data_IF_106031315830
#
_entry.id   IF_106031315830
#
_cell.length_a   1.000
_cell.length_b   1.000
_cell.length_c   1.000
_cell.angle_alpha   90.00
_cell.angle_beta   90.00
_cell.angle_gamma   90.00
#
_symmetry.space_group_name_H-M   'P 1'
#
loop_
_entity.id
_entity.type
_entity.pdbx_description
1 polymer ?
#
# COMPACT_ATOMS: atom_id res chain seq x y z
N UNK A 1 -35.05 4.50 -29.07
CA UNK A 1 -34.59 3.58 -28.07
C UNK A 1 -32.95 3.45 -27.91
N UNK A 2 -32.52 3.30 -29.02
CA UNK A 2 -30.77 3.35 -29.05
C UNK A 2 -30.21 4.54 -28.67
N UNK A 3 -30.88 5.52 -28.91
CA UNK A 3 -29.85 6.67 -28.27
C UNK A 3 -29.99 6.75 -26.52
N UNK A 4 -31.31 6.54 -26.42
CA UNK A 4 -31.50 6.87 -24.69
C UNK A 4 -30.48 5.33 -24.16
N UNK A 5 -30.38 4.12 -24.39
CA UNK A 5 -29.15 3.13 -23.76
C UNK A 5 -28.11 3.89 -23.40
N UNK A 6 -27.45 4.36 -24.80
CA UNK A 6 -26.69 4.85 -25.10
C UNK A 6 -25.89 6.31 -23.96
N UNK A 7 -27.08 6.80 -23.74
CA UNK A 7 -26.84 8.01 -22.81
C UNK A 7 -26.71 7.93 -21.37
N UNK A 8 -27.62 6.16 -20.89
CA UNK A 8 -28.14 6.57 -19.83
C UNK A 8 -26.75 5.40 -19.70
N UNK A 9 -25.90 4.60 -19.96
CA UNK A 9 -24.36 3.76 -20.00
C UNK A 9 -23.92 4.96 -19.92
N UNK A 10 -23.46 5.67 -20.63
CA UNK A 10 -22.60 7.05 -20.38
C UNK A 10 -22.59 7.43 -18.92
N UNK A 11 -23.74 7.90 -18.49
CA UNK A 11 -23.92 8.58 -17.41
C UNK A 11 -23.71 7.70 -16.32
N UNK A 12 -24.40 6.65 -16.60
CA UNK A 12 -23.85 5.65 -15.39
C UNK A 12 -22.53 5.43 -14.91
N UNK A 13 -21.71 5.11 -16.54
CA UNK A 13 -20.18 5.04 -15.92
C UNK A 13 -19.42 5.95 -15.92
N UNK A 14 -20.03 8.04 -15.98
CA UNK A 14 -19.51 8.57 -15.38
C UNK A 14 -19.89 8.75 -14.03
N UNK A 15 -20.91 8.31 -13.46
CA UNK A 15 -21.42 8.57 -12.50
C UNK A 15 -19.92 7.15 -11.20
N UNK A 16 -19.97 6.29 -12.10
CA UNK A 16 -19.61 5.07 -10.83
C UNK A 16 -18.38 5.58 -11.36
N UNK A 17 -17.22 6.06 -12.43
CA UNK A 17 -15.86 6.80 -12.20
C UNK A 17 -15.32 7.55 -10.93
N UNK A 18 -16.71 8.66 -11.21
CA UNK A 18 -16.73 10.34 -10.27
C UNK A 18 -17.12 9.35 -8.73
N UNK A 19 -17.78 8.02 -8.24
CA UNK A 19 -17.98 7.80 -7.40
C UNK A 19 -16.65 6.79 -6.83
N UNK A 20 -15.97 6.45 -7.80
CA UNK A 20 -14.50 5.56 -7.58
C UNK A 20 -13.39 6.22 -7.22
N UNK A 21 -13.66 7.33 -7.77
CA UNK A 21 -12.16 8.26 -7.47
C UNK A 21 -12.83 9.37 -6.21
N UNK A 22 -14.25 9.29 -5.79
CA UNK A 22 -14.09 10.39 -4.34
C UNK A 22 -13.68 9.78 -2.85
N UNK A 23 -13.20 8.43 -3.41
CA UNK A 23 -13.25 7.19 -2.23
C UNK A 23 -11.76 7.09 -2.30
N UNK A 24 -10.76 7.17 -3.87
CA UNK A 24 -9.45 7.07 -3.63
C UNK A 24 -8.85 8.55 -3.43
N UNK A 25 -8.95 8.92 -1.97
CA UNK A 25 -8.43 10.11 -1.20
C UNK A 25 -7.50 10.29 -0.15
N UNK A 26 -7.34 10.96 0.52
CA UNK A 26 -7.00 11.70 1.80
C UNK A 26 -7.80 11.03 2.83
N UNK A 27 -7.00 10.56 4.20
CA UNK A 27 -7.96 9.97 5.17
C UNK A 27 -8.50 11.53 6.28
N UNK A 28 -9.20 11.87 6.07
CA UNK A 28 -9.84 12.94 6.85
C UNK A 28 -9.31 13.32 8.52
N UNK A 29 -8.80 11.72 8.56
CA UNK A 29 -7.96 11.87 10.18
C UNK A 29 -6.81 12.25 10.00
N UNK A 30 -6.53 13.55 9.42
CA UNK A 30 -4.97 13.57 9.36
C UNK A 30 -3.64 12.67 8.88
N UNK A 31 -2.75 13.76 8.63
CA UNK A 31 -1.83 12.62 7.87
C UNK A 31 -0.97 11.63 8.69
N UNK A 32 -1.07 9.84 8.40
CA UNK A 32 -0.78 8.30 9.18
C UNK A 32 0.80 9.11 9.84
N UNK A 33 0.73 8.81 10.86
CA UNK A 33 1.81 8.99 11.75
C UNK A 33 2.44 7.47 11.47
N UNK A 34 3.37 7.60 9.71
CA UNK A 34 4.01 6.03 10.23
C UNK A 34 5.32 6.28 10.99
N UNK A 35 5.21 5.23 11.86
CA UNK A 35 6.84 4.86 12.65
C UNK A 35 7.76 5.14 11.80
N UNK A 36 8.82 5.68 12.28
CA UNK A 36 10.09 6.22 12.04
C UNK A 36 11.06 5.26 12.45
N UNK A 37 11.17 5.02 13.50
CA UNK A 37 11.91 4.30 14.54
C UNK A 37 11.30 2.58 14.69
N UNK A 38 10.63 1.89 14.07
CA UNK A 38 10.25 0.77 14.13
C UNK A 38 11.75 -0.56 14.81
N UNK A 39 11.51 -0.95 16.18
CA UNK A 39 12.47 -1.98 16.38
C UNK A 39 12.81 -2.99 15.45
N UNK A 40 13.57 -3.03 14.68
CA UNK A 40 14.54 -3.44 14.82
C UNK A 40 14.85 -4.82 15.65
N UNK A 41 14.42 -5.96 16.03
CA UNK A 41 14.57 -6.87 16.35
C UNK A 41 15.67 -7.52 15.73
N UNK A 42 17.02 -8.39 16.44
CA UNK A 42 18.36 -9.34 15.59
C UNK A 42 19.46 -8.31 16.64
N UNK A 43 20.67 -9.17 16.38
CA UNK A 43 21.61 -8.74 17.26
C UNK A 43 22.72 -8.31 15.47
N UNK A 44 23.24 -7.09 16.36
CA UNK A 44 24.15 -6.55 15.09
C UNK A 44 25.33 -7.64 13.97
N UNK A 45 24.56 -7.13 13.26
CA UNK A 45 25.43 -8.58 12.20
C UNK A 45 24.54 -9.45 11.89
N UNK A 46 23.51 -9.98 12.38
CA UNK A 46 22.89 -11.10 11.83
C UNK A 46 22.23 -10.87 10.53
N UNK A 47 22.18 -11.81 9.61
CA UNK A 47 21.51 -11.91 8.52
C UNK A 47 19.71 -11.79 8.63
N UNK A 48 19.07 -11.16 7.94
CA UNK A 48 17.74 -11.18 7.70
C UNK A 48 17.27 -12.47 7.54
N UNK A 49 17.42 -13.20 8.89
CA UNK A 49 15.94 -14.25 8.26
C UNK A 49 14.31 -13.76 8.39
N UNK A 50 13.56 -14.19 8.00
CA UNK A 50 12.15 -13.64 7.81
C UNK A 50 11.43 -13.68 9.18
N UNK A 51 10.79 -12.39 9.14
CA UNK A 51 10.36 -11.75 10.48
C UNK A 51 11.59 -10.96 11.07
N UNK A 52 12.83 -10.46 10.14
CA UNK A 52 13.62 -9.20 10.50
C UNK A 52 13.80 -7.94 9.45
N UNK A 53 13.63 -6.81 9.97
CA UNK A 53 13.75 -5.92 8.80
C UNK A 53 13.11 -5.97 7.37
N UNK A 54 12.05 -6.89 7.36
CA UNK A 54 11.24 -7.35 5.75
C UNK A 54 10.43 -5.85 5.59
N UNK A 55 9.95 -5.96 4.70
CA UNK A 55 8.90 -4.66 4.15
C UNK A 55 7.28 -5.44 5.04
N UNK A 56 6.95 -6.67 4.61
CA UNK A 56 6.11 -7.11 5.59
C UNK A 56 5.98 -6.67 7.25
N UNK A 57 7.18 -6.70 8.15
CA UNK A 57 7.20 -6.48 9.34
C UNK A 57 7.21 -5.27 9.92
N UNK A 58 7.49 -3.76 8.90
CA UNK A 58 7.49 -2.62 8.31
C UNK A 58 6.06 -2.68 8.33
N UNK A 59 5.14 -2.89 7.79
CA UNK A 59 3.73 -3.00 7.41
C UNK A 59 3.03 -3.41 9.09
N UNK A 60 3.59 -4.43 9.72
CA UNK A 60 3.04 -5.07 10.76
C UNK A 60 3.06 -4.15 11.93
N UNK A 61 4.51 -3.31 11.94
CA UNK A 61 4.43 -2.01 13.03
C UNK A 61 3.54 -0.69 13.01
N UNK A 62 3.06 -0.81 11.51
CA UNK A 62 2.30 0.73 11.52
C UNK A 62 0.95 0.55 11.03
N UNK A 63 0.14 -1.15 10.82
CA UNK A 63 -0.85 -1.32 10.89
C UNK A 63 -1.13 -2.82 11.92
N UNK A 64 -1.66 -1.47 12.71
CA UNK A 64 -1.66 -2.81 14.31
C UNK A 64 -2.77 -3.64 13.77
N UNK A 65 -4.12 -3.87 12.90
CA UNK A 65 -5.21 -4.62 12.72
C UNK A 65 -4.06 -5.93 11.64
N UNK A 66 -2.92 -5.45 11.36
CA UNK A 66 -2.25 -6.53 10.56
C UNK A 66 -1.17 -7.39 11.45
N UNK A 67 -1.23 -7.49 12.94
CA UNK A 67 -0.05 -7.74 13.51
C UNK A 67 -0.84 -9.25 14.14
N UNK A 68 -0.09 -10.11 14.06
CA UNK A 68 0.17 -11.61 14.29
C UNK A 68 -0.75 -12.72 13.52
N UNK A 69 -0.60 -11.65 12.58
CA UNK A 69 -1.34 -12.67 11.33
C UNK A 69 0.19 -13.27 10.02
N UNK A 70 0.08 -14.75 10.07
CA UNK A 70 1.14 -15.03 9.33
C UNK A 70 0.75 -15.17 8.17
N UNK A 71 1.71 -14.52 6.78
CA UNK A 71 1.42 -13.89 5.22
C UNK A 71 2.64 -15.32 4.56
N UNK A 72 3.61 -15.57 4.89
CA UNK A 72 4.74 -16.38 4.63
C UNK A 72 5.31 -15.27 4.05
N UNK A 73 4.86 -14.75 2.88
CA UNK A 73 5.84 -13.64 2.34
C UNK A 73 4.85 -12.34 2.19
N UNK A 74 5.00 -11.32 0.86
CA UNK A 74 4.36 -10.01 0.56
C UNK A 74 3.69 -10.31 -0.43
N UNK A 75 3.49 -11.19 -1.39
CA UNK A 75 2.57 -11.65 -2.40
C UNK A 75 1.73 -12.08 -2.11
N UNK A 76 1.70 -13.02 -0.74
CA UNK A 76 0.71 -13.93 -0.44
C UNK A 76 -0.49 -12.80 0.55
N UNK A 77 0.11 -11.46 1.36
CA UNK A 77 -0.88 -10.62 1.82
C UNK A 77 -2.10 -10.83 1.31
N UNK A 78 -2.51 -10.47 -0.18
CA UNK A 78 -3.78 -10.36 0.12
C UNK A 78 -4.87 -12.06 0.02
N UNK A 79 -4.08 -12.97 -0.57
CA UNK A 79 -4.87 -13.80 -0.33
C UNK A 79 -5.17 -14.34 0.93
N UNK A 80 -4.59 -14.15 1.84
CA UNK A 80 -4.26 -14.53 3.53
C UNK A 80 -5.66 -13.39 3.93
N UNK A 81 -5.78 -12.06 3.68
CA UNK A 81 -6.22 -10.75 4.10
C UNK A 81 -7.92 -10.89 3.97
N UNK A 82 -7.62 -11.80 2.41
CA UNK A 82 -9.01 -11.59 2.06
C UNK A 82 -10.37 -12.48 2.69
N UNK A 83 -9.28 -13.88 3.12
CA UNK A 83 -9.97 -15.19 3.93
C UNK A 83 -10.44 -14.71 5.50
N UNK A 84 -9.49 -13.31 5.98
CA UNK A 84 -9.98 -12.73 7.09
C UNK A 84 -10.61 -11.67 6.69
N UNK A 85 -11.87 -11.81 5.80
CA UNK A 85 -12.14 -9.93 5.61
C UNK A 85 -12.30 -8.77 5.33
N UNK A 86 -10.92 -8.67 4.88
CA UNK A 86 -10.55 -7.54 4.38
C UNK A 86 -10.84 -6.99 3.07
N UNK A 87 -10.94 -5.80 2.99
CA UNK A 87 -11.39 -5.06 1.29
C UNK A 87 -10.03 -5.18 0.93
N UNK A 88 -9.60 -5.55 -0.33
CA UNK A 88 -8.59 -5.03 -0.90
C UNK A 88 -9.40 -5.26 -2.42
N UNK A 89 -8.65 -3.98 -3.03
CA UNK A 89 -8.91 -3.45 -4.38
C UNK A 89 -7.88 -2.60 -4.80
N UNK A 90 -8.10 -2.28 -6.20
CA UNK A 90 -7.58 -1.17 -7.10
C UNK A 90 -7.54 0.35 -6.33
N UNK A 91 -8.01 0.39 -5.30
CA UNK A 91 -8.18 2.10 -4.87
C UNK A 91 -7.02 2.03 -3.97
N UNK A 92 -6.35 3.67 -4.58
CA UNK A 92 -5.12 3.64 -3.68
C UNK A 92 -5.96 4.84 -2.49
N UNK A 93 -5.87 4.59 -0.98
CA UNK A 93 -6.03 5.39 -0.22
C UNK A 93 -4.89 5.29 0.78
N UNK A 94 -5.18 6.89 1.74
CA UNK A 94 -3.95 7.05 3.09
C UNK A 94 -3.88 5.93 3.35
N UNK A 95 -3.05 5.15 4.11
CA UNK A 95 -2.97 3.75 5.13
C UNK A 95 -3.44 2.34 4.57
N UNK A 96 -3.19 2.37 3.58
CA UNK A 96 -3.67 1.01 2.65
C UNK A 96 -2.13 0.00 2.76
N UNK A 97 -1.98 -0.83 1.95
CA UNK A 97 -1.08 -1.36 2.46
C UNK A 97 -1.07 -1.73 0.53
N UNK A 98 -0.38 -1.31 0.24
CA UNK A 98 0.22 -1.50 -1.86
C UNK A 98 0.93 -2.64 -1.54
N UNK A 99 0.42 -3.85 -2.65
CA UNK A 99 1.36 -4.75 -2.79
C UNK A 99 1.71 -5.50 -4.19
N UNK A 100 3.34 -5.00 -4.10
CA UNK A 100 3.76 -5.50 -5.20
C UNK A 100 3.96 -6.87 -5.51
N UNK A 101 3.33 -7.90 -5.89
CA UNK A 101 3.48 -9.70 -6.10
C UNK A 101 4.05 -9.55 -6.84
N UNK A 102 4.70 -9.00 -7.32
CA UNK A 102 5.75 -9.82 -8.34
C UNK A 102 7.16 -9.39 -8.49
N UNK A 103 7.50 -9.18 -7.59
CA UNK A 103 9.34 -8.71 -6.88
C UNK A 103 9.73 -10.04 -6.04
N UNK A 104 10.49 -10.79 -6.94
CA UNK A 104 11.13 -11.80 -6.79
C UNK A 104 10.02 -12.80 -6.55
N UNK A 105 10.60 -13.84 -5.85
CA UNK A 105 9.73 -15.30 -5.31
C UNK A 105 8.21 -14.51 -4.00
N UNK A 106 8.71 -13.82 -3.64
CA UNK A 106 8.26 -13.26 -2.56
C UNK A 106 7.36 -11.90 -2.45
N UNK A 107 7.71 -11.09 -3.58
CA UNK A 107 6.94 -9.81 -3.41
C UNK A 107 7.10 -8.83 -2.34
N UNK A 108 7.11 -7.54 -2.52
CA UNK A 108 7.04 -6.60 -1.90
C UNK A 108 5.77 -5.59 -1.35
N UNK A 109 5.87 -5.12 -0.38
CA UNK A 109 5.00 -4.31 0.20
C UNK A 109 5.51 -3.01 0.45
N UNK A 110 4.06 -2.12 0.71
CA UNK A 110 4.56 -0.33 1.05
C UNK A 110 3.72 0.16 1.73
N UNK A 111 3.46 1.50 2.79
CA UNK A 111 2.06 1.99 3.14
C UNK A 111 2.24 3.63 2.12
N UNK A 112 1.04 3.00 1.60
CA UNK A 112 0.65 4.72 1.32
C UNK A 112 0.11 5.94 2.30
N UNK A 113 1.12 6.53 2.41
CA UNK A 113 1.04 7.96 3.25
C UNK A 113 0.37 9.05 2.78
N UNK A 114 0.47 9.15 1.42
CA UNK A 114 -0.16 10.14 0.72
C UNK A 114 -0.75 9.99 -0.65
N UNK A 115 -1.78 10.17 -1.54
CA UNK A 115 -2.12 10.16 -2.09
C UNK A 115 -3.04 11.58 -2.80
N UNK A 116 -2.43 11.32 -4.29
CA UNK A 116 -2.82 12.88 -5.15
C UNK A 116 -3.35 11.85 -6.57
N UNK A 117 -4.82 12.59 -6.90
CA UNK A 117 -5.40 12.22 -7.97
C UNK A 117 -4.85 13.44 -9.14
N UNK A 118 -4.14 12.87 -9.94
CA UNK A 118 -3.71 13.70 -10.82
C UNK A 118 -4.98 13.79 -12.23
N UNK A 119 -4.83 14.76 -13.56
CA UNK A 119 -5.99 15.25 -13.85
C UNK A 119 -5.95 14.11 -15.60
N UNK A 120 -5.16 12.88 -15.52
CA UNK A 120 -5.14 12.04 -16.26
C UNK A 120 -5.79 11.16 -16.02
N UNK A 121 -6.19 10.79 -14.87
CA UNK A 121 -6.92 10.04 -14.14
C UNK A 121 -5.78 8.64 -13.30
N UNK A 122 -4.41 9.09 -13.13
CA UNK A 122 -3.66 8.38 -12.58
C UNK A 122 -3.80 8.89 -11.09
N UNK A 123 -2.66 8.66 -9.99
CA UNK A 123 -2.52 8.68 -8.53
C UNK A 123 -0.84 9.01 -8.36
N UNK A 124 -1.01 10.06 -7.99
CA UNK A 124 0.49 9.86 -7.62
C UNK A 124 0.63 9.78 -5.91
N UNK A 125 1.58 8.66 -5.73
CA UNK A 125 1.46 8.32 -4.32
C UNK A 125 2.51 8.31 -3.66
N UNK A 126 2.84 8.60 -2.60
CA UNK A 126 3.74 8.80 -1.51
C UNK A 126 3.61 7.44 -0.45
N UNK A 127 4.74 6.63 -0.49
CA UNK A 127 4.82 5.06 -0.05
C UNK A 127 5.94 5.08 0.69
N UNK A 128 5.82 4.33 1.74
CA UNK A 128 6.90 4.55 2.61
C UNK A 128 6.91 2.70 2.82
N UNK A 129 8.46 2.06 3.09
CA UNK A 129 8.55 0.65 3.26
C UNK A 129 9.40 0.63 3.85
N UNK A 130 9.76 -0.80 3.90
CA UNK A 130 11.75 -1.37 4.63
C UNK A 130 12.02 -2.20 3.20
N UNK A 131 13.31 -1.97 3.35
CA UNK A 131 14.32 -3.31 2.85
C UNK A 131 13.76 -3.00 1.15
N UNK A 132 13.18 -1.77 0.70
CA UNK A 132 13.58 -1.66 -0.84
C UNK A 132 14.45 -1.64 -2.04
N UNK A 133 15.33 -1.37 -1.39
CA UNK A 133 16.98 -1.22 -1.98
C UNK A 133 18.24 -2.63 -1.64
N UNK A 134 17.79 -3.17 -0.72
CA UNK A 134 18.28 -4.42 -0.12
C UNK A 134 19.20 -3.62 0.77
N UNK A 135 19.63 -2.33 1.05
CA UNK A 135 20.87 -1.84 1.27
C UNK A 135 21.05 -2.73 3.00
N UNK A 136 22.10 -2.16 3.11
CA UNK A 136 22.86 -2.70 4.65
C UNK A 136 22.94 -1.40 5.42
N UNK A 137 21.99 -1.21 6.67
CA UNK A 137 22.12 -0.06 7.89
C UNK A 137 23.37 0.23 8.69
N UNK A 138 24.46 0.82 8.91
CA UNK A 138 25.61 0.49 9.17
C UNK A 138 25.52 1.03 10.78
N UNK A 139 25.98 1.41 11.77
CA UNK A 139 26.13 2.11 12.73
C UNK A 139 27.49 3.32 13.27
N UNK A 140 27.41 3.93 14.00
CA UNK A 140 28.26 4.81 13.93
C UNK A 140 30.15 4.69 13.78
N UNK A 141 30.28 3.28 14.24
CA UNK A 141 31.31 2.23 13.81
C UNK A 141 31.40 1.51 12.94
N UNK A 142 30.97 1.54 11.75
CA UNK A 142 30.37 1.30 10.52
C UNK A 142 30.85 -0.14 10.32
N UNK A 143 29.80 -0.60 11.36
CA UNK A 143 29.28 -2.49 11.64
C UNK A 143 27.84 -2.27 11.01
N UNK A 144 27.72 -3.57 10.76
CA UNK A 144 26.54 -3.33 10.30
C UNK A 144 25.83 -3.89 11.14
N UNK A 145 24.45 -2.93 11.38
CA UNK A 145 23.12 -3.21 12.52
C UNK A 145 22.70 -3.83 11.90
N UNK A 146 21.72 -4.05 10.67
CA UNK A 146 21.16 -4.87 9.69
C UNK A 146 20.99 -4.51 8.19
N UNK A 147 20.96 -6.04 7.70
CA UNK A 147 20.41 -6.00 5.99
C UNK A 147 19.49 -5.54 5.80
N UNK A 148 19.03 -4.38 5.13
CA UNK A 148 17.32 -4.29 4.79
C UNK A 148 16.52 -3.37 5.70
N UNK A 149 17.38 -3.27 6.97
CA UNK A 149 16.16 -2.52 7.79
C UNK A 149 16.10 -0.84 7.63
N UNK A 150 16.61 -0.19 5.99
CA UNK A 150 16.25 0.94 5.99
C UNK A 150 14.69 1.14 5.27
N UNK A 151 14.73 2.42 5.62
CA UNK A 151 13.18 2.80 5.99
C UNK A 151 13.01 3.85 4.35
N UNK A 152 12.24 3.68 3.03
CA UNK A 152 12.34 4.85 2.18
C UNK A 152 11.58 5.23 2.37
N UNK A 153 11.54 6.69 1.89
CA UNK A 153 10.17 7.14 1.22
C UNK A 153 10.21 7.75 0.19
N UNK A 154 8.82 7.39 -1.00
CA UNK A 154 9.45 7.88 -2.50
C UNK A 154 7.66 8.46 -2.99
N UNK A 155 8.05 8.46 -4.17
CA UNK A 155 6.93 9.01 -4.63
C UNK A 155 7.05 8.12 -5.78
N UNK A 156 5.43 7.21 -6.19
CA UNK A 156 5.43 6.69 -7.42
C UNK A 156 4.20 7.04 -8.07
N UNK A 157 4.03 6.67 -9.41
CA UNK A 157 2.62 7.13 -9.88
C UNK A 157 1.87 5.75 -10.05
N UNK A 158 0.74 5.30 -9.79
CA UNK A 158 -0.72 4.37 -10.19
C UNK A 158 -1.52 4.28 -10.97
N UNK A 159 -1.47 3.66 -11.53
CA UNK A 159 -3.18 3.58 -12.58
C UNK A 159 -3.56 1.93 -12.83
N UNK A 160 -4.47 2.02 -12.94
CA UNK A 160 -5.05 0.82 -13.22
C UNK A 160 -4.09 -0.43 -12.81
N UNK A 161 -3.69 -0.75 -11.55
CA UNK A 161 -2.98 -1.65 -11.35
C UNK A 161 -1.36 -2.08 -11.69
N UNK A 162 -1.00 -0.83 -12.02
CA UNK A 162 0.17 -0.60 -12.37
C UNK A 162 0.98 0.37 -11.61
N UNK A 163 2.21 0.22 -10.76
CA UNK A 163 3.05 1.18 -10.41
C UNK A 163 4.07 1.68 -11.57
N UNK A 164 4.41 2.82 -11.82
CA UNK A 164 5.40 3.48 -12.50
C UNK A 164 5.99 4.28 -11.58
N UNK A 165 7.14 4.58 -12.24
CA UNK A 165 8.40 5.60 -11.72
C UNK A 165 8.47 5.20 -10.31
N UNK A 166 8.86 4.09 -9.64
CA UNK A 166 9.45 4.11 -8.73
C UNK A 166 10.99 3.99 -8.52
N UNK A 167 11.36 4.99 -8.40
CA UNK A 167 13.01 4.96 -8.58
C UNK A 167 13.99 3.73 -7.79
N UNK A 168 13.28 2.93 -7.04
CA UNK A 168 14.24 2.11 -5.77
C UNK A 168 13.67 0.31 -7.04
N UNK A 169 12.47 0.54 -7.22
CA UNK A 169 12.06 -0.96 -7.38
C UNK A 169 11.44 -1.39 -8.94
N UNK A 170 11.37 -0.54 -9.48
CA UNK A 170 11.14 -0.11 -11.14
C UNK A 170 9.57 -0.65 -11.02
N UNK A 171 8.96 -0.52 -12.65
CA UNK A 171 7.46 -0.59 -12.64
C UNK A 171 7.18 -1.92 -12.36
N UNK A 172 5.84 -2.20 -11.87
CA UNK A 172 5.22 -3.18 -10.98
C UNK A 172 3.77 -3.01 -11.77
N UNK A 173 3.41 -4.30 -12.19
CA UNK A 173 1.95 -5.02 -12.04
C UNK A 173 1.37 -5.45 -11.39
N UNK A 174 -0.02 -6.17 -11.38
CA UNK A 174 -1.12 -6.59 -10.85
C UNK A 174 -0.81 -5.91 -9.36
N UNK A 175 -0.90 -4.64 -8.87
CA UNK A 175 -0.91 -4.20 -7.99
C UNK A 175 -1.85 -3.77 -7.52
N UNK A 176 -2.39 -4.29 -5.75
CA UNK A 176 -3.64 -4.20 -5.24
C UNK A 176 -3.37 -3.63 -3.87
N UNK A 177 -3.88 -3.04 -3.65
CA UNK A 177 -4.62 -2.38 -1.94
C UNK A 177 -5.15 -2.88 -1.17
N UNK A 178 -4.28 -3.13 0.25
CA UNK A 178 -5.20 -3.81 0.92
C UNK A 178 -5.68 -2.66 2.06
N UNK A 179 -6.57 -3.20 2.73
CA UNK A 179 -7.71 -1.66 3.52
C UNK A 179 -7.84 -2.31 5.11
N UNK A 180 -8.71 -1.66 5.48
CA UNK A 180 -9.32 -2.22 7.03
C UNK A 180 -10.25 -3.51 6.35
N UNK A 181 -10.65 -4.32 7.58
CA UNK A 181 -11.62 -4.85 7.51
C UNK A 181 -13.31 -4.39 6.44
N UNK A 182 -13.59 -5.04 5.97
CA UNK A 182 -14.93 -4.92 4.77
C UNK A 182 -15.84 -3.86 5.88
N UNK A 183 -16.29 -4.18 7.27
CA UNK A 183 -17.01 -3.38 7.94
C UNK A 183 -16.57 -2.08 8.25
N UNK A 184 -15.65 -1.60 7.99
CA UNK A 184 -14.76 -0.59 8.97
C UNK A 184 -14.79 0.03 7.74
N UNK A 185 -13.77 -0.20 6.44
CA UNK A 185 -13.85 0.01 5.37
C UNK A 185 -14.96 0.66 4.64
N UNK A 186 -16.30 0.16 4.84
CA UNK A 186 -17.72 0.22 3.83
C UNK A 186 -18.39 1.28 4.98
N UNK A 187 -18.29 1.43 6.39
CA UNK A 187 -18.67 2.92 6.97
C UNK A 187 -17.66 3.97 6.53
N UNK A 188 -16.21 4.17 6.26
CA UNK A 188 -15.21 5.17 5.99
C UNK A 188 -15.92 5.13 4.28
N UNK A 189 -16.65 4.60 3.32
CA UNK A 189 -16.79 4.56 2.23
C UNK A 189 -17.79 5.23 2.37
N UNK A 190 -19.12 5.20 3.17
CA UNK A 190 -20.70 5.47 3.21
C UNK A 190 -20.48 7.27 3.75
N UNK A 191 -19.43 7.08 4.48
CA UNK A 191 -18.83 8.89 5.24
C UNK A 191 -18.90 9.99 4.23
N UNK A 192 -17.68 9.10 3.11
CA UNK A 192 -17.19 10.11 2.10
C UNK A 192 -17.88 10.18 1.35
N UNK A 193 -18.87 9.43 0.95
CA UNK A 193 -19.92 9.14 -0.03
C UNK A 193 -20.91 10.71 0.12
N UNK A 194 -21.14 10.99 1.51
CA UNK A 194 -22.11 11.82 2.22
C UNK A 194 -21.48 13.08 2.17
N UNK A 195 -20.41 13.59 2.12
CA UNK A 195 -19.25 14.63 2.17
C UNK A 195 -19.41 15.21 0.34
N UNK A 196 -20.05 14.26 -0.86
CA UNK A 196 -19.77 14.65 -2.21
C UNK A 196 -20.77 15.06 -2.39
#
# INVERSE_FOLDING_TARGET
MRFIKIFLTIACCVFVLSLRNSYAGPNESGSIAVVDNYKIFGKIGAESRIGYGQCVDFVKANRVDLQGISYEYAANMPKVLKDLDYEINELPREGAVLVMPNIGDTGHVAIVTKVELKKDGSYSLTIRDANADDKAVYDSKNKIIIKGGKIDQRTVTYKDGVVTEDSIIGDQKDVVFIHEKKGVYNEKKEKALEQV
#
